data_IF_047800201685
#
_entry.id   IF_047800201685
#
_cell.length_a   1.000
_cell.length_b   1.000
_cell.length_c   1.000
_cell.angle_alpha   90.00
_cell.angle_beta   90.00
_cell.angle_gamma   90.00
#
_symmetry.space_group_name_H-M   'P 1'
#
loop_
_entity.id
_entity.type
_entity.pdbx_description
1 polymer ?
#
# COMPACT_ATOMS: atom_id res chain seq x y z
N UNK A 1 -13.76 3.69 31.60
CA UNK A 1 -12.89 3.90 31.45
C UNK A 1 -12.17 2.78 30.43
N UNK A 2 -12.44 1.75 31.19
CA UNK A 2 -11.26 0.36 30.34
C UNK A 2 -11.97 -0.50 29.43
N UNK A 3 -13.48 0.04 29.09
CA UNK A 3 -14.04 -0.47 27.88
C UNK A 3 -13.42 0.56 26.28
N UNK A 4 -13.77 1.87 27.13
CA UNK A 4 -12.61 2.78 25.54
C UNK A 4 -11.32 2.59 25.66
N UNK A 5 -10.65 1.95 25.84
CA UNK A 5 -9.45 1.14 26.06
C UNK A 5 -9.44 0.30 25.33
N UNK A 6 -10.13 -0.64 25.88
CA UNK A 6 -10.08 -2.20 25.20
C UNK A 6 -10.92 -1.66 23.53
N UNK A 7 -11.84 -1.24 23.22
CA UNK A 7 -12.50 -0.64 22.19
C UNK A 7 -11.01 -0.11 20.75
N UNK A 8 -10.34 1.01 21.60
CA UNK A 8 -9.40 1.41 20.88
C UNK A 8 -8.24 0.73 20.84
N UNK A 9 -7.80 -0.20 21.88
CA UNK A 9 -6.96 -1.44 21.48
C UNK A 9 -7.28 -2.25 20.24
N UNK A 10 -8.43 -2.59 20.14
CA UNK A 10 -9.09 -3.70 18.91
C UNK A 10 -9.16 -3.41 18.16
N UNK A 11 -9.27 -1.39 17.60
CA UNK A 11 -9.15 -0.80 16.61
C UNK A 11 -8.44 -0.62 16.10
N UNK A 12 -7.21 -0.27 16.84
CA UNK A 12 -5.57 -0.26 16.94
C UNK A 12 -5.21 -1.27 16.25
N UNK A 13 -5.66 -2.43 16.82
CA UNK A 13 -4.97 -4.12 16.23
C UNK A 13 -5.35 -3.99 14.75
N UNK A 14 -6.69 -3.99 14.59
CA UNK A 14 -7.39 -4.40 13.42
C UNK A 14 -7.02 -3.25 12.03
N UNK A 15 -6.79 -2.06 12.49
CA UNK A 15 -5.50 -1.03 10.93
C UNK A 15 -4.35 -1.76 10.68
N UNK A 16 -4.01 -1.89 12.43
CA UNK A 16 -2.44 -2.96 11.88
C UNK A 16 -2.56 -4.32 11.48
N UNK A 17 -3.53 -4.61 11.32
CA UNK A 17 -3.67 -5.76 10.33
C UNK A 17 -4.05 -5.68 8.92
N UNK A 18 -4.87 -4.49 8.83
CA UNK A 18 -5.29 -4.25 7.56
C UNK A 18 -4.00 -3.02 6.46
N UNK A 19 -2.99 -2.92 7.50
CA UNK A 19 -2.09 -2.72 7.00
C UNK A 19 -0.99 -3.64 6.33
N UNK A 20 -0.81 -4.20 7.17
CA UNK A 20 0.25 -5.29 7.07
C UNK A 20 -0.53 -6.18 5.95
N UNK A 21 -1.85 -6.32 5.92
CA UNK A 21 -2.41 -6.93 4.44
C UNK A 21 -2.17 -6.40 3.36
N UNK A 22 -2.16 -5.29 3.43
CA UNK A 22 -2.13 -4.18 2.36
C UNK A 22 -1.12 -4.11 1.71
N UNK A 23 0.29 -4.36 2.86
CA UNK A 23 1.53 -4.61 2.38
C UNK A 23 1.89 -5.86 1.91
N UNK A 24 1.36 -7.17 2.08
CA UNK A 24 1.59 -8.66 1.44
C UNK A 24 0.71 -8.14 -0.17
N UNK A 25 -0.51 -7.63 -0.24
CA UNK A 25 -0.62 -7.52 -1.26
C UNK A 25 -0.19 -6.41 -2.56
N UNK A 26 0.55 -5.77 -1.99
CA UNK A 26 1.78 -5.06 -2.65
C UNK A 26 3.14 -5.65 -2.96
N UNK A 27 3.01 -5.81 -1.99
CA UNK A 27 4.77 -7.27 -2.25
C UNK A 27 4.43 -7.63 -3.35
N UNK A 28 3.11 -8.49 -3.47
CA UNK A 28 2.56 -9.56 -4.77
C UNK A 28 2.52 -8.55 -5.78
N UNK A 29 2.06 -7.23 -5.82
CA UNK A 29 1.69 -6.67 -7.20
C UNK A 29 3.56 -6.42 -7.79
N UNK A 30 4.02 -5.93 -6.88
CA UNK A 30 5.80 -5.37 -6.80
C UNK A 30 6.10 -6.44 -7.55
N UNK A 31 6.39 -7.55 -7.21
CA UNK A 31 7.06 -8.86 -7.66
C UNK A 31 6.47 -9.18 -9.33
N UNK A 32 4.82 -8.69 -9.61
CA UNK A 32 4.41 -9.19 -10.90
C UNK A 32 5.02 -7.96 -11.97
N UNK A 33 4.82 -6.02 -11.30
CA UNK A 33 5.56 -5.41 -11.76
C UNK A 33 6.21 -5.55 -12.22
N UNK A 34 7.54 -5.94 -11.52
CA UNK A 34 8.87 -5.83 -11.73
C UNK A 34 9.10 -7.21 -12.71
N UNK A 35 8.58 -8.16 -13.01
CA UNK A 35 8.84 -9.40 -13.42
C UNK A 35 8.36 -9.10 -15.12
N UNK A 36 7.89 -8.45 -14.98
CA UNK A 36 7.85 -7.31 -16.89
C UNK A 36 7.37 -8.64 -17.84
N UNK A 37 7.19 -9.41 -17.90
CA UNK A 37 6.49 -10.07 -18.38
C UNK A 37 4.83 -10.47 -18.72
N UNK A 38 4.23 -9.77 -18.35
CA UNK A 38 2.95 -9.57 -18.20
C UNK A 38 2.22 -8.43 -19.50
N UNK A 39 1.20 -9.03 -20.06
CA UNK A 39 0.83 -7.58 -21.20
C UNK A 39 0.66 -6.41 -20.90
N UNK A 40 1.74 -5.53 -21.74
CA UNK A 40 1.68 -4.41 -21.13
C UNK A 40 0.58 -3.37 -21.28
N UNK A 41 -0.18 -3.86 -22.21
CA UNK A 41 -1.44 -2.53 -22.16
C UNK A 41 -2.68 -2.81 -20.64
N UNK A 42 -1.82 -4.21 -20.44
CA UNK A 42 -2.94 -4.31 -18.79
C UNK A 42 -2.64 -3.88 -17.71
N UNK A 43 -1.32 -3.92 -17.61
CA UNK A 43 -0.19 -3.69 -16.97
C UNK A 43 -0.07 -1.58 -16.50
N UNK A 44 -0.36 -1.02 -18.27
CA UNK A 44 -0.53 0.34 -18.00
C UNK A 44 -1.91 0.60 -17.40
N UNK A 45 -2.98 0.25 -18.46
CA UNK A 45 -4.52 0.56 -17.44
C UNK A 45 -4.12 0.02 -15.73
N UNK A 46 -3.56 -0.51 -15.93
CA UNK A 46 -4.15 -1.05 -14.18
C UNK A 46 -3.24 0.27 -13.20
N UNK A 47 -1.54 0.08 -14.03
CA UNK A 47 -0.85 1.35 -13.30
C UNK A 47 -2.01 2.84 -12.91
N UNK A 48 -2.74 3.11 -14.53
CA UNK A 48 -3.31 4.61 -13.85
C UNK A 48 -4.09 4.61 -13.03
N UNK A 49 -5.21 3.20 -12.77
CA UNK A 49 -5.93 3.45 -11.78
C UNK A 49 -5.66 2.92 -10.45
N UNK A 50 -4.22 2.61 -10.19
CA UNK A 50 -3.39 2.02 -8.85
C UNK A 50 -2.70 3.48 -8.71
N UNK A 51 -2.41 4.29 -9.19
CA UNK A 51 -1.28 5.45 -8.98
C UNK A 51 -2.53 6.36 -8.41
N UNK A 52 -3.54 6.72 -8.25
CA UNK A 52 -4.87 7.58 -7.25
C UNK A 52 -4.49 7.17 -5.90
N UNK A 53 -4.89 6.00 -5.91
CA UNK A 53 -4.83 4.90 -4.91
C UNK A 53 -4.08 5.41 -3.97
N UNK A 54 -2.79 4.66 -4.38
CA UNK A 54 -1.33 4.70 -3.84
C UNK A 54 -1.24 6.30 -3.38
N UNK A 55 -1.40 6.83 -4.04
CA UNK A 55 -1.66 8.57 -3.56
C UNK A 55 -2.17 8.66 -2.18
N UNK A 56 -3.55 8.43 -2.27
CA UNK A 56 -4.32 8.39 -1.39
C UNK A 56 -3.82 7.65 0.20
N UNK A 57 -3.32 7.00 0.00
CA UNK A 57 -2.57 5.65 0.84
C UNK A 57 -1.38 6.47 0.99
N UNK A 58 -0.60 6.90 0.48
CA UNK A 58 0.63 8.04 0.97
C UNK A 58 0.65 8.95 1.78
N UNK A 59 -1.05 9.27 2.01
CA UNK A 59 -1.16 10.43 2.71
C UNK A 59 -1.63 10.12 4.04
N UNK A 60 -2.05 9.00 4.22
CA UNK A 60 -2.68 7.95 5.50
C UNK A 60 -1.21 8.34 6.32
N UNK A 61 -1.91 8.96 7.33
CA UNK A 61 -0.49 9.42 8.81
C UNK A 61 -1.67 9.11 9.99
N UNK A 62 -0.92 7.76 10.46
CA UNK A 62 -1.58 7.45 11.91
C UNK A 62 -0.22 7.55 12.85
N UNK A 63 -0.20 8.55 13.63
CA UNK A 63 0.52 8.95 14.60
C UNK A 63 0.99 7.90 15.30
N UNK A 64 0.31 6.90 15.81
CA UNK A 64 0.19 5.69 16.69
C UNK A 64 0.76 3.91 16.06
N UNK A 65 0.85 4.31 14.94
CA UNK A 65 1.49 2.82 13.88
C UNK A 65 3.01 3.21 13.58
N UNK A 66 3.66 4.11 13.68
CA UNK A 66 4.79 4.36 12.95
C UNK A 66 5.37 3.47 12.59
N UNK A 67 6.12 2.72 13.24
CA UNK A 67 6.73 1.31 12.51
C UNK A 67 6.15 0.64 11.18
N UNK A 68 4.98 0.13 11.34
CA UNK A 68 4.54 -0.62 10.08
C UNK A 68 3.86 0.22 9.20
N UNK A 69 3.27 1.58 9.42
CA UNK A 69 3.33 2.60 8.53
C UNK A 69 4.39 3.46 7.62
N UNK A 70 5.76 3.07 8.34
CA UNK A 70 6.84 3.40 7.26
C UNK A 70 7.16 2.62 6.42
N UNK A 71 7.26 1.17 6.94
CA UNK A 71 7.40 0.50 5.82
C UNK A 71 6.32 0.35 4.86
N UNK A 72 5.05 -0.21 5.27
CA UNK A 72 4.03 0.40 4.59
C UNK A 72 3.87 1.76 3.19
N UNK A 73 4.58 2.58 3.75
CA UNK A 73 4.17 4.09 2.91
C UNK A 73 5.85 3.94 2.14
N UNK A 74 6.88 3.31 2.59
CA UNK A 74 7.72 2.86 1.21
C UNK A 74 7.47 1.59 0.27
N UNK A 75 7.02 1.24 0.95
CA UNK A 75 6.60 -0.21 -0.35
C UNK A 75 5.27 0.76 -1.22
N UNK A 76 4.62 1.66 -0.62
CA UNK A 76 3.35 2.29 -2.13
C UNK A 76 4.51 3.10 -2.37
N UNK A 77 5.56 4.20 -2.09
CA UNK A 77 6.39 4.75 -2.76
C UNK A 77 7.37 4.28 -4.07
N UNK A 78 7.79 2.83 -3.83
CA UNK A 78 8.29 2.22 -4.27
C UNK A 78 7.41 1.57 -5.84
N UNK A 79 6.20 0.97 -5.37
CA UNK A 79 5.07 0.81 -6.21
C UNK A 79 4.77 1.48 -7.12
N UNK A 80 4.45 3.10 -6.48
CA UNK A 80 4.00 3.91 -7.20
C UNK A 80 5.26 4.69 -8.23
N UNK A 81 6.96 4.42 -8.29
CA UNK A 81 8.02 4.91 -9.10
C UNK A 81 7.71 4.06 -10.15
N UNK A 82 7.67 2.56 -9.86
CA UNK A 82 7.59 1.40 -10.56
C UNK A 82 6.18 1.46 -11.79
N UNK A 83 5.25 1.82 -10.76
CA UNK A 83 4.13 1.93 -11.95
C UNK A 83 4.03 3.58 -12.62
N UNK A 84 4.78 5.02 -12.35
CA UNK A 84 4.81 5.81 -13.06
C UNK A 84 6.46 5.11 -14.50
N UNK A 85 6.96 4.51 -13.88
CA UNK A 85 7.99 3.44 -15.14
C UNK A 85 7.66 2.77 -16.34
N UNK A 86 6.05 1.89 -15.74
CA UNK A 86 5.55 1.26 -16.67
C UNK A 86 4.58 1.94 -17.58
N UNK A 87 3.85 3.00 -17.02
CA UNK A 87 3.13 4.13 -17.74
C UNK A 87 4.37 4.94 -18.85
N UNK A 88 6.04 5.32 -19.03
CA UNK A 88 6.37 5.89 -19.66
C UNK A 88 7.08 5.23 -20.52
N UNK A 89 6.78 3.48 -20.75
CA UNK A 89 7.33 2.92 -21.50
C UNK A 89 6.19 2.56 -22.49
#
# INVERSE_FOLDING_TARGET
MVEMCHMAGNRDQLIILLLQLAECLFSILLIHLQDGNSDLGDLSFLCEKLHPNLQKLELLREDKIGHNLKLFHRTITTLKELSVRNLAL
#
